data_IF_396288295197
#
_entry.id   IF_396288295197
#
_cell.length_a   1.000
_cell.length_b   1.000
_cell.length_c   1.000
_cell.angle_alpha   90.00
_cell.angle_beta   90.00
_cell.angle_gamma   90.00
#
_symmetry.space_group_name_H-M   'P 1'
#
loop_
_entity.id
_entity.type
_entity.pdbx_description
1 polymer ?
#
# COMPACT_ATOMS: atom_id res chain seq x y z
N UNK A 1 13.01 2.38 -0.02
CA UNK A 1 12.49 1.32 0.47
C UNK A 1 11.67 0.28 -0.43
N UNK A 2 11.40 -1.21 -0.55
CA UNK A 2 10.55 -1.46 -1.56
C UNK A 2 9.26 -2.75 -0.46
N UNK A 3 8.32 -2.26 -0.38
CA UNK A 3 7.51 -3.03 0.29
C UNK A 3 6.77 -3.82 -0.12
N UNK A 4 7.16 -5.08 -0.14
CA UNK A 4 6.54 -6.44 -1.06
C UNK A 4 5.11 -6.70 0.10
N UNK A 5 4.08 -6.73 -0.53
CA UNK A 5 2.90 -6.70 0.06
C UNK A 5 2.56 -7.70 0.17
N UNK A 6 2.98 -9.54 -0.37
CA UNK A 6 3.15 -10.79 -0.17
C UNK A 6 3.19 -10.67 1.50
N UNK A 7 4.58 -10.10 1.81
CA UNK A 7 5.12 -10.57 3.18
C UNK A 7 3.48 -10.84 4.48
N UNK A 8 2.43 -9.84 4.08
CA UNK A 8 1.31 -9.93 4.79
C UNK A 8 0.51 -10.54 4.04
N UNK A 9 0.72 -11.68 3.42
CA UNK A 9 -0.36 -12.78 2.89
C UNK A 9 -0.59 -12.54 1.70
N UNK A 10 -1.45 -13.20 0.65
CA UNK A 10 -1.94 -13.39 -0.31
C UNK A 10 -3.66 -13.18 -0.67
N UNK A 11 -3.56 -12.83 0.67
CA UNK A 11 -5.37 -12.53 0.63
C UNK A 11 -5.64 -11.30 1.45
N UNK A 12 -6.02 -10.01 1.28
CA UNK A 12 -5.61 -8.94 2.04
C UNK A 12 -7.03 -8.39 2.25
N UNK A 13 -7.58 -9.29 3.02
CA UNK A 13 -9.07 -9.06 2.69
C UNK A 13 -9.75 -8.18 4.31
N UNK A 14 -9.37 -8.23 5.07
CA UNK A 14 -10.04 -7.12 6.60
C UNK A 14 -9.29 -5.44 6.42
N UNK A 15 -10.09 -5.23 6.80
CA UNK A 15 -9.59 -3.42 7.40
C UNK A 15 -8.60 -3.55 8.57
N UNK A 16 -8.91 -4.38 9.57
CA UNK A 16 -8.46 -4.91 10.75
C UNK A 16 -6.93 -5.15 10.39
N UNK A 17 -7.30 -6.32 9.34
CA UNK A 17 -5.84 -7.18 8.94
C UNK A 17 -4.52 -5.95 8.52
N UNK A 18 -5.21 -4.86 7.82
CA UNK A 18 -4.24 -4.32 7.25
C UNK A 18 -3.73 -3.06 8.20
N UNK A 19 -4.71 -2.76 9.50
CA UNK A 19 -4.59 -1.41 10.42
C UNK A 19 -3.04 -2.28 10.95
N UNK A 20 -3.15 -3.77 11.60
CA UNK A 20 -2.30 -4.82 12.18
C UNK A 20 -1.05 -4.61 11.65
N UNK A 21 -1.09 -4.89 9.99
CA UNK A 21 0.03 -4.73 9.30
C UNK A 21 0.66 -4.15 8.94
N UNK A 22 -0.08 -2.64 9.53
CA UNK A 22 0.66 -0.87 8.94
C UNK A 22 1.52 -0.59 10.33
N UNK A 23 0.84 -1.34 11.66
CA UNK A 23 1.28 -1.31 12.98
C UNK A 23 2.55 -2.14 13.57
N UNK A 24 2.63 -3.59 12.97
CA UNK A 24 3.88 -4.51 12.67
C UNK A 24 4.56 -4.04 12.18
N UNK A 25 4.37 -3.54 10.78
CA UNK A 25 5.58 -2.89 9.98
C UNK A 25 6.09 -1.44 10.45
N UNK A 26 5.46 -0.43 11.38
CA UNK A 26 6.10 0.60 12.38
C UNK A 26 7.88 0.61 12.05
N UNK A 27 7.92 -0.32 13.06
CA UNK A 27 9.36 -0.36 13.11
C UNK A 27 11.01 -0.32 12.01
N UNK A 28 10.39 -0.77 11.26
CA UNK A 28 11.10 -0.52 9.71
C UNK A 28 10.93 0.52 8.86
N UNK A 29 9.16 1.20 9.20
CA UNK A 29 9.39 2.65 8.73
C UNK A 29 10.10 3.43 9.80
N UNK A 30 10.31 3.12 10.81
CA UNK A 30 11.49 4.44 11.44
C UNK A 30 12.64 4.20 10.72
N UNK A 31 13.40 3.28 10.54
CA UNK A 31 14.84 3.22 9.11
C UNK A 31 14.92 4.04 8.26
N UNK A 32 13.29 4.60 7.69
CA UNK A 32 13.69 5.24 6.07
C UNK A 32 14.12 6.80 6.53
N UNK A 33 15.07 6.95 5.42
CA UNK A 33 15.55 8.41 4.95
C UNK A 33 14.70 9.43 5.15
N UNK A 34 15.10 10.84 5.34
CA UNK A 34 14.50 11.58 4.82
C UNK A 34 13.68 11.81 3.27
N UNK A 35 14.63 11.18 2.94
CA UNK A 35 14.69 11.57 0.81
C UNK A 35 14.84 10.16 0.61
N UNK A 36 14.94 8.96 1.16
CA UNK A 36 14.23 7.90 0.50
C UNK A 36 12.75 7.25 -0.21
N UNK A 37 12.37 7.21 -0.95
CA UNK A 37 11.64 6.47 -1.77
C UNK A 37 10.63 5.17 -1.03
N UNK A 38 9.44 5.16 -1.06
CA UNK A 38 8.43 3.78 -0.06
C UNK A 38 7.81 3.54 -1.61
N UNK A 39 8.53 2.43 -2.02
CA UNK A 39 7.34 1.85 -3.19
C UNK A 39 6.45 0.66 -2.67
N UNK A 40 5.82 0.28 -3.13
CA UNK A 40 4.86 -0.75 -3.07
C UNK A 40 4.71 -2.15 -4.02
N UNK A 41 5.00 -3.16 -4.22
CA UNK A 41 5.17 -4.31 -5.01
C UNK A 41 4.22 -5.00 -4.50
N UNK A 42 3.03 -5.25 -5.30
CA UNK A 42 2.36 -6.26 -5.46
C UNK A 42 2.37 -7.80 -5.92
N UNK A 43 3.17 -7.95 -6.14
CA UNK A 43 3.71 -9.24 -7.03
C UNK A 43 3.25 -10.63 -5.90
N UNK A 44 2.80 -11.36 -6.63
CA UNK A 44 1.92 -12.59 -5.24
C UNK A 44 0.97 -11.99 -4.92
N UNK A 45 0.59 -11.12 -4.89
CA UNK A 45 -1.08 -10.60 -4.22
C UNK A 45 -2.17 -11.32 -5.20
N UNK A 46 -3.13 -12.10 -4.13
CA UNK A 46 -4.11 -12.34 -5.01
C UNK A 46 -5.47 -11.40 -4.89
N UNK A 47 -5.73 -11.83 -4.01
CA UNK A 47 -6.96 -10.65 -3.27
C UNK A 47 -6.33 -9.32 -2.47
N UNK A 48 -6.93 -8.11 -3.01
CA UNK A 48 -6.85 -7.17 -2.38
C UNK A 48 -7.83 -6.29 -1.71
N UNK A 49 -8.61 -5.95 -0.96
CA UNK A 49 -9.82 -5.38 -0.74
C UNK A 49 -9.62 -3.75 -0.11
N UNK A 50 -10.72 -2.97 -0.83
CA UNK A 50 -10.23 -1.67 -0.44
C UNK A 50 -10.23 -1.11 1.45
N UNK A 51 -10.90 -2.15 2.19
CA UNK A 51 -10.81 -1.97 3.39
C UNK A 51 -9.10 -2.18 4.10
N UNK A 52 -9.06 -3.25 3.83
CA UNK A 52 -6.91 -3.44 3.87
C UNK A 52 -6.20 -2.40 3.52
N UNK A 53 -6.53 -2.18 2.28
CA UNK A 53 -5.98 -0.90 1.54
C UNK A 53 -5.54 0.17 1.81
N UNK A 54 -6.97 0.84 2.46
CA UNK A 54 -7.25 2.00 3.37
C UNK A 54 -6.22 1.91 4.40
N UNK A 55 -6.19 0.96 5.36
CA UNK A 55 -5.62 0.91 6.70
C UNK A 55 -4.12 1.21 6.66
N UNK A 56 -4.13 0.26 5.31
CA UNK A 56 -2.18 0.19 4.72
C UNK A 56 -1.80 1.14 4.08
N UNK A 57 -1.98 1.19 3.01
CA UNK A 57 -1.88 2.30 2.11
C UNK A 57 -1.94 3.73 2.12
N UNK A 58 -3.20 4.26 2.50
CA UNK A 58 -3.34 5.62 2.57
C UNK A 58 -2.89 6.84 3.78
N UNK A 59 -2.62 6.09 5.06
CA UNK A 59 -1.99 6.26 5.84
C UNK A 59 -0.38 6.55 5.07
N UNK A 60 -0.14 5.49 4.79
CA UNK A 60 1.83 5.80 4.25
C UNK A 60 1.57 6.83 2.85
N UNK A 61 0.58 6.70 2.53
CA UNK A 61 0.77 7.51 1.20
C UNK A 61 0.69 9.47 1.77
N UNK A 62 -0.21 9.20 2.60
CA UNK A 62 0.15 10.68 3.37
C UNK A 62 1.12 10.83 3.79
N UNK A 63 1.89 10.10 4.92
CA UNK A 63 2.80 10.45 5.72
C UNK A 63 4.24 10.62 4.63
N UNK A 64 3.95 10.08 3.34
CA UNK A 64 5.39 10.07 2.70
C UNK A 64 5.27 10.94 1.46
N UNK A 65 4.13 11.53 0.84
CA UNK A 65 3.82 12.47 -0.15
C UNK A 65 4.20 11.50 -0.99
N UNK A 66 4.98 12.58 -1.62
CA UNK A 66 5.54 12.08 -3.54
C UNK A 66 6.49 11.17 -3.29
N UNK A 67 7.24 10.70 -2.26
CA UNK A 67 8.05 9.93 -2.06
C UNK A 67 7.55 8.34 -2.18
N UNK A 68 6.32 8.06 -2.20
CA UNK A 68 5.54 6.81 -2.02
C UNK A 68 4.74 6.84 -3.39
N UNK A 69 5.32 5.68 -3.76
CA UNK A 69 4.96 5.00 -5.14
C UNK A 69 4.24 3.83 -5.11
N UNK A 70 3.37 3.65 -6.30
CA UNK A 70 2.85 2.08 -6.41
C UNK A 70 3.94 1.43 -7.20
N UNK A 71 3.92 0.22 -7.49
CA UNK A 71 4.88 0.00 -8.53
C UNK A 71 3.32 -0.65 -9.39
N UNK A 72 4.00 -1.51 -10.80
CA UNK A 72 2.71 -1.70 -11.37
C UNK A 72 2.13 -2.56 -11.31
N UNK A 73 0.80 -3.63 -11.57
CA UNK A 73 0.04 -4.74 -11.20
C UNK A 73 -0.93 -5.13 -12.08
N UNK A 74 -0.86 -5.84 -12.69
CA UNK A 74 -1.68 -6.30 -13.80
C UNK A 74 -3.23 -7.13 -13.12
N UNK A 75 -3.15 -7.32 -11.71
CA UNK A 75 -3.92 -7.92 -10.62
C UNK A 75 -4.97 -7.14 -10.40
N UNK A 76 -6.30 -7.46 -11.04
CA UNK A 76 -7.41 -6.81 -11.52
C UNK A 76 -7.72 -6.52 -9.89
N UNK A 77 -7.70 -7.31 -8.77
CA UNK A 77 -8.16 -6.87 -7.47
C UNK A 77 -7.81 -5.78 -7.20
N UNK A 78 -6.12 -5.73 -7.28
CA UNK A 78 -5.33 -4.27 -6.94
C UNK A 78 -5.58 -3.37 -7.39
N UNK A 79 -6.15 -2.96 -8.77
CA UNK A 79 -6.42 -2.29 -10.14
C UNK A 79 -7.45 -1.72 -9.22
N UNK A 80 -8.31 -2.41 -8.85
CA UNK A 80 -9.98 -2.11 -8.42
C UNK A 80 -9.96 -1.29 -7.21
N UNK A 81 -9.20 -1.72 -6.12
CA UNK A 81 -8.96 -1.39 -4.88
C UNK A 81 -8.33 -0.36 -4.89
N UNK A 82 -7.30 -0.03 -5.73
CA UNK A 82 -6.29 1.46 -6.04
C UNK A 82 -7.42 2.71 -6.39
N UNK A 83 -7.89 2.25 -7.51
CA UNK A 83 -9.00 2.81 -8.19
C UNK A 83 -9.94 3.55 -7.50
N UNK A 84 -10.39 2.49 -6.10
CA UNK A 84 -11.69 2.65 -5.02
C UNK A 84 -11.10 3.76 -4.29
N UNK A 85 -9.87 3.41 -3.70
CA UNK A 85 -9.85 4.16 -2.85
C UNK A 85 -9.02 5.57 -3.30
N UNK A 86 -8.76 5.86 -4.23
CA UNK A 86 -8.23 6.94 -5.29
C UNK A 86 -9.61 7.95 -5.18
N UNK A 87 -10.87 7.13 -5.71
CA UNK A 87 -12.41 7.74 -5.56
C UNK A 87 -12.27 8.24 -3.87
N UNK A 88 -12.49 7.15 -3.05
CA UNK A 88 -13.25 7.41 -2.20
C UNK A 88 -11.99 8.86 -1.20
N UNK A 89 -11.01 8.60 -1.26
CA UNK A 89 -10.01 9.58 -0.25
C UNK A 89 -10.06 11.04 -1.06
N UNK A 90 -10.52 10.76 -2.91
CA UNK A 90 -10.12 12.41 -3.76
C UNK A 90 -8.70 12.54 -3.89
N UNK A 91 -7.93 11.58 -4.21
CA UNK A 91 -6.65 11.61 -4.33
C UNK A 91 -6.41 10.34 -5.53
N UNK A 92 -4.68 11.26 -6.01
CA UNK A 92 -4.23 9.53 -7.01
C UNK A 92 -2.95 9.42 -6.32
N UNK A 93 -2.52 8.36 -6.17
CA UNK A 93 -1.32 7.51 -5.73
C UNK A 93 -0.26 7.72 -6.48
N UNK A 94 0.56 8.35 -6.21
CA UNK A 94 2.07 8.33 -7.26
C UNK A 94 2.15 6.94 -7.63
N UNK A 95 2.73 6.82 -8.93
CA UNK A 95 3.11 5.29 -9.53
C UNK A 95 4.32 5.63 -10.24
N UNK A 96 4.84 4.07 -10.07
CA UNK A 96 6.57 4.08 -10.55
C UNK A 96 6.14 3.85 -12.03
N UNK A 97 7.14 5.34 -12.96
CA UNK A 97 6.94 4.51 -14.39
C UNK A 97 7.45 3.91 -15.24
#
# INVERSE_FOLDING_TARGET
MKIEIIKFGSLLTSRQAGKEALAAFEPYLKKISNDEEVLIDFDGTRTFSPGWGDEFLTPLAKRYGDRFKLMHSDNSSVITTIETLEEANNFKFNRVK
#
